data_IF_624498302614
#
_entry.id   IF_624498302614
#
_cell.length_a   1.000
_cell.length_b   1.000
_cell.length_c   1.000
_cell.angle_alpha   90.00
_cell.angle_beta   90.00
_cell.angle_gamma   90.00
#
_symmetry.space_group_name_H-M   'P 1'
#
loop_
_entity.id
_entity.type
_entity.pdbx_description
1 polymer ?
#
# COMPACT_ATOMS: atom_id res chain seq x y z
N UNK A 1 -2.37 31.12 19.86
CA UNK A 1 -3.21 30.57 18.42
C UNK A 1 -2.96 30.99 16.86
N UNK A 2 -2.90 31.75 17.15
CA UNK A 2 -2.45 32.52 15.33
C UNK A 2 -1.28 32.40 14.92
N UNK A 3 0.02 32.43 15.45
CA UNK A 3 1.34 31.85 15.09
C UNK A 3 1.57 30.39 14.25
N UNK A 4 0.72 29.55 15.21
CA UNK A 4 0.64 28.15 14.91
C UNK A 4 0.01 28.22 13.84
N UNK A 5 -1.65 29.01 13.24
CA UNK A 5 -2.28 28.60 12.16
C UNK A 5 -1.42 29.36 11.08
N UNK A 6 -0.42 30.33 11.23
CA UNK A 6 0.45 31.35 9.61
C UNK A 6 1.52 29.86 9.90
N UNK A 7 2.08 29.06 10.73
CA UNK A 7 2.93 28.80 10.20
C UNK A 7 2.45 27.19 9.13
N UNK A 8 1.41 26.82 10.00
CA UNK A 8 0.79 25.51 9.30
C UNK A 8 0.41 26.22 7.64
N UNK A 9 -0.31 27.08 7.80
CA UNK A 9 -0.45 27.31 6.21
C UNK A 9 0.76 27.92 5.13
N UNK A 10 1.98 28.61 6.24
CA UNK A 10 2.78 28.77 5.40
C UNK A 10 3.72 26.72 4.71
N UNK A 11 3.57 25.71 5.56
CA UNK A 11 4.16 24.65 5.83
C UNK A 11 3.50 23.74 4.28
N UNK A 12 2.06 23.65 4.56
CA UNK A 12 0.93 23.16 3.53
C UNK A 12 0.61 23.66 2.02
N UNK A 13 1.51 24.93 1.89
CA UNK A 13 1.37 25.94 0.93
C UNK A 13 3.05 25.29 0.31
N UNK A 14 4.13 24.73 1.03
CA UNK A 14 4.90 24.34 -0.08
C UNK A 14 5.00 23.10 -0.58
N UNK A 15 5.43 23.08 -1.82
CA UNK A 15 5.19 21.47 -2.39
C UNK A 15 6.07 20.71 -2.16
N UNK A 16 7.58 21.22 -1.53
CA UNK A 16 8.39 20.65 -0.78
C UNK A 16 8.13 19.23 0.32
N UNK A 17 7.34 20.09 0.91
CA UNK A 17 6.65 19.26 2.42
C UNK A 17 5.68 18.28 1.37
N UNK A 18 4.72 17.93 0.73
CA UNK A 18 3.96 17.17 0.08
C UNK A 18 5.53 15.81 -0.78
N UNK A 19 6.74 16.38 -1.13
CA UNK A 19 8.01 15.85 -1.87
C UNK A 19 8.46 15.41 -0.30
N UNK A 20 8.54 15.49 1.11
CA UNK A 20 9.55 15.02 2.10
C UNK A 20 7.94 14.29 2.15
N UNK A 21 6.80 14.02 2.50
CA UNK A 21 6.06 13.46 2.82
C UNK A 21 6.01 12.13 2.28
N UNK A 22 5.97 12.27 0.19
CA UNK A 22 5.96 11.34 0.11
C UNK A 22 7.76 10.16 0.11
N UNK A 23 8.49 11.07 -0.08
CA UNK A 23 9.89 10.47 0.38
C UNK A 23 9.62 9.79 1.57
N UNK A 24 9.32 10.04 2.86
CA UNK A 24 8.56 9.19 3.96
C UNK A 24 7.92 8.05 3.91
N UNK A 25 6.73 7.99 3.36
CA UNK A 25 6.07 6.75 2.47
C UNK A 25 6.52 6.08 1.42
N UNK A 26 7.98 6.09 0.53
CA UNK A 26 8.46 5.54 -0.18
C UNK A 26 9.44 4.78 0.82
N UNK A 27 10.20 5.30 1.51
CA UNK A 27 11.33 4.88 2.34
C UNK A 27 10.59 3.50 3.08
N UNK A 28 9.58 4.12 4.11
CA UNK A 28 8.71 3.12 4.73
C UNK A 28 8.12 2.07 3.79
N UNK A 29 8.17 2.35 2.88
CA UNK A 29 7.43 1.00 1.66
C UNK A 29 8.92 0.12 1.62
N UNK A 30 9.71 0.83 0.90
CA UNK A 30 11.12 -0.03 0.85
C UNK A 30 11.47 -0.69 1.79
N UNK A 31 11.81 -0.33 3.57
CA UNK A 31 11.97 -0.55 4.33
C UNK A 31 11.11 -1.85 4.70
N UNK A 32 9.87 -1.71 4.84
CA UNK A 32 9.35 -2.64 4.97
C UNK A 32 9.02 -4.10 3.83
N UNK A 33 9.45 -3.74 2.77
CA UNK A 33 9.85 -4.86 1.82
C UNK A 33 10.66 -5.47 1.54
N UNK A 34 12.17 -4.89 2.77
CA UNK A 34 12.91 -5.41 2.81
C UNK A 34 12.82 -6.30 3.51
N UNK A 35 12.56 -6.29 4.79
CA UNK A 35 12.57 -6.66 6.24
C UNK A 35 11.38 -7.65 6.36
N UNK A 36 10.32 -7.36 5.51
CA UNK A 36 9.33 -8.83 5.30
C UNK A 36 8.93 -9.44 3.73
N UNK A 37 9.84 -10.27 3.47
CA UNK A 37 10.14 -10.15 2.52
C UNK A 37 8.68 -10.88 1.27
N UNK A 38 7.86 -11.92 2.72
CA UNK A 38 6.83 -12.50 2.17
C UNK A 38 5.68 -12.13 3.26
N UNK A 39 4.60 -11.40 2.51
CA UNK A 39 3.56 -10.94 2.81
C UNK A 39 2.29 -11.77 2.43
N UNK A 40 1.77 -12.91 2.96
CA UNK A 40 0.82 -13.39 2.01
C UNK A 40 -0.45 -12.67 1.91
N UNK A 41 -1.00 -11.77 3.04
CA UNK A 41 -2.19 -10.65 2.58
C UNK A 41 -1.66 -9.87 1.88
N UNK A 42 -0.80 -9.60 1.37
CA UNK A 42 -0.69 -8.25 0.35
C UNK A 42 -0.63 -9.18 -0.95
N UNK A 43 0.41 -10.12 -1.25
CA UNK A 43 0.24 -10.96 -1.95
C UNK A 43 -1.37 -11.77 -2.70
N UNK A 44 -2.03 -12.13 -1.78
CA UNK A 44 -3.40 -12.53 -2.36
C UNK A 44 -3.89 -11.61 -2.75
N UNK A 45 -4.18 -9.95 -2.06
CA UNK A 45 -4.71 -8.76 -2.58
C UNK A 45 -4.13 -8.88 -4.10
N UNK A 46 -3.03 -8.68 -4.52
CA UNK A 46 -2.29 -8.55 -5.56
C UNK A 46 -2.79 -9.61 -6.79
N UNK A 47 -2.51 -11.26 -6.08
CA UNK A 47 -3.14 -11.79 -7.31
C UNK A 47 -4.83 -11.63 -7.79
N UNK A 48 -5.58 -11.44 -6.98
CA UNK A 48 -6.80 -10.99 -6.85
C UNK A 48 -6.98 -9.91 -7.98
N UNK A 49 -6.48 -8.61 -7.33
CA UNK A 49 -6.78 -7.63 -8.43
C UNK A 49 -6.32 -7.86 -9.74
N UNK A 50 -5.10 -8.52 -10.05
CA UNK A 50 -4.72 -9.49 -11.38
C UNK A 50 -5.76 -9.95 -12.28
N UNK A 51 -6.09 -10.64 -11.35
CA UNK A 51 -7.08 -11.70 -11.65
C UNK A 51 -8.16 -10.93 -12.09
N UNK A 52 -8.68 -9.93 -11.34
CA UNK A 52 -9.89 -8.95 -11.56
C UNK A 52 -9.42 -7.76 -13.21
N UNK A 53 -8.80 -8.03 -13.32
CA UNK A 53 -8.00 -6.96 -14.52
C UNK A 53 -8.03 -8.05 -15.70
N UNK A 54 -7.54 -9.03 -15.53
CA UNK A 54 -6.93 -9.87 -16.55
C UNK A 54 -7.94 -11.35 -16.84
N UNK A 55 -8.72 -11.50 -16.08
CA UNK A 55 -9.84 -12.63 -15.65
C UNK A 55 -11.17 -12.47 -14.89
N UNK A 56 -11.74 -11.69 -15.40
CA UNK A 56 -12.70 -11.40 -13.74
C UNK A 56 -13.77 -12.36 -13.47
N UNK A 57 -14.12 -13.24 -14.58
CA UNK A 57 -14.92 -13.88 -13.93
C UNK A 57 -14.58 -15.66 -13.44
N UNK A 58 -12.56 -15.63 -13.39
CA UNK A 58 -12.38 -16.70 -12.77
C UNK A 58 -11.53 -15.63 -11.16
N UNK A 59 -11.84 -14.42 -11.30
CA UNK A 59 -11.15 -13.87 -9.51
C UNK A 59 -11.34 -14.64 -8.51
N UNK A 60 -12.44 -15.46 -7.99
CA UNK A 60 -12.65 -15.63 -6.84
C UNK A 60 -11.86 -17.33 -6.84
N UNK A 61 -11.71 -17.93 -8.02
CA UNK A 61 -11.07 -19.19 -8.33
C UNK A 61 -9.16 -19.19 -7.70
N UNK A 62 -8.92 -17.79 -7.94
CA UNK A 62 -7.53 -17.44 -8.36
C UNK A 62 -7.50 -17.14 -6.35
N UNK A 63 -8.53 -15.99 -5.99
CA UNK A 63 -8.19 -16.08 -4.68
C UNK A 63 -8.57 -17.40 -3.71
N UNK A 64 -9.20 -18.53 -3.93
CA UNK A 64 -9.42 -19.77 -3.47
C UNK A 64 -8.68 -20.39 -3.24
N UNK A 65 -7.41 -20.57 -4.66
CA UNK A 65 -6.55 -21.22 -4.75
C UNK A 65 -5.24 -20.87 -3.61
N UNK A 66 -5.38 -19.33 -4.10
CA UNK A 66 -3.88 -18.64 -3.23
C UNK A 66 -4.22 -18.79 -1.77
N UNK A 67 -5.78 -18.88 -0.92
CA UNK A 67 -6.24 -19.09 -0.10
C UNK A 67 -5.44 -20.75 0.66
N UNK A 68 -6.13 -21.57 -0.13
CA UNK A 68 -5.93 -22.91 0.00
C UNK A 68 -4.12 -23.09 0.02
N UNK A 69 -3.11 -22.72 -0.25
CA UNK A 69 -2.15 -22.64 -0.64
C UNK A 69 -1.57 -22.02 0.57
N UNK A 70 -1.79 -20.72 0.99
CA UNK A 70 -0.86 -20.25 1.75
C UNK A 70 -1.75 -20.50 3.12
N UNK A 71 -2.77 -21.33 3.48
CA UNK A 71 -3.46 -21.41 4.51
C UNK A 71 -3.68 -20.13 5.94
N UNK A 72 -3.75 -18.64 5.23
CA UNK A 72 -3.64 -17.97 5.95
C UNK A 72 -5.17 -17.30 5.19
N UNK A 73 -5.82 -17.51 6.53
CA UNK A 73 -7.49 -16.73 6.15
C UNK A 73 -7.46 -15.54 6.80
N UNK A 74 -7.59 -14.74 5.38
CA UNK A 74 -7.96 -13.01 5.85
C UNK A 74 -8.83 -12.74 5.88
#
# INVERSE_FOLDING_TARGET
MQGLRRAAVDLFTRPAFYWALAAVFWIRVVVLTALVPRRPDTEGMWEGAHAYLTNPAHMYDAAAAYLARSHVIA
#
